data_IF_479624710854
#
_entry.id   IF_479624710854
#
_cell.length_a   1.000
_cell.length_b   1.000
_cell.length_c   1.000
_cell.angle_alpha   90.00
_cell.angle_beta   90.00
_cell.angle_gamma   90.00
#
_symmetry.space_group_name_H-M   'P 1'
#
loop_
_entity.id
_entity.type
_entity.pdbx_description
1 polymer ?
#
# COMPACT_ATOMS: atom_id res chain seq x y z
N UNK A 1 -21.81 71.15 -17.19
CA UNK A 1 -21.26 70.54 -16.27
C UNK A 1 -21.38 69.61 -15.94
N UNK A 2 -22.59 69.23 -16.31
CA UNK A 2 -23.17 67.62 -16.03
C UNK A 2 -22.53 66.48 -16.25
N UNK A 3 -22.09 66.25 -18.03
CA UNK A 3 -21.91 65.72 -18.92
C UNK A 3 -20.91 65.25 -18.14
N UNK A 4 -19.66 65.79 -17.43
CA UNK A 4 -18.49 65.15 -16.97
C UNK A 4 -18.55 64.48 -16.28
N UNK A 5 -19.64 64.63 -15.05
CA UNK A 5 -19.27 63.99 -13.80
C UNK A 5 -19.85 62.29 -13.62
N UNK A 6 -20.69 62.25 -15.19
CA UNK A 6 -21.34 60.63 -15.27
C UNK A 6 -20.25 60.35 -15.95
N UNK A 7 -19.25 60.30 -16.35
CA UNK A 7 -18.00 59.95 -17.06
C UNK A 7 -17.08 59.62 -16.41
N UNK A 8 -16.81 60.46 -15.48
CA UNK A 8 -15.67 60.34 -14.28
C UNK A 8 -16.13 59.06 -13.42
N UNK A 9 -17.48 59.16 -12.97
CA UNK A 9 -18.04 57.71 -11.54
C UNK A 9 -18.13 56.60 -12.75
N UNK A 10 -18.24 56.56 -14.34
CA UNK A 10 -18.02 55.09 -14.94
C UNK A 10 -16.58 54.83 -15.10
N UNK A 11 -15.76 55.61 -15.01
CA UNK A 11 -14.14 55.49 -14.97
C UNK A 11 -13.95 55.13 -13.52
N UNK A 12 -14.51 55.32 -12.52
CA UNK A 12 -13.80 55.00 -11.29
C UNK A 12 -14.55 53.62 -11.10
N UNK A 13 -16.03 53.25 -11.53
CA UNK A 13 -16.68 52.27 -11.55
C UNK A 13 -15.99 51.01 -12.42
N UNK A 14 -15.49 51.49 -13.54
CA UNK A 14 -14.49 50.09 -14.48
C UNK A 14 -13.08 50.14 -13.77
N UNK A 15 -12.54 51.19 -13.49
CA UNK A 15 -11.14 50.92 -12.42
C UNK A 15 -11.58 50.46 -11.40
N UNK A 16 -12.13 50.55 -10.89
CA UNK A 16 -12.64 49.25 -9.42
C UNK A 16 -12.61 47.99 -9.58
N UNK A 17 -13.86 47.84 -10.81
CA UNK A 17 -14.12 46.30 -10.92
C UNK A 17 -12.41 45.88 -11.58
N UNK A 18 -11.84 46.36 -11.70
CA UNK A 18 -10.45 45.83 -12.47
C UNK A 18 -9.41 45.68 -11.70
N UNK A 19 -9.54 46.28 -9.91
CA UNK A 19 -8.43 46.01 -9.41
C UNK A 19 -9.36 44.84 -8.21
N UNK A 20 -10.61 44.44 -8.71
CA UNK A 20 -11.11 43.11 -7.42
C UNK A 20 -10.56 41.73 -8.47
N UNK A 21 -10.37 41.75 -9.79
CA UNK A 21 -9.98 40.87 -10.28
C UNK A 21 -8.33 40.30 -10.35
N UNK A 22 -7.92 41.28 -9.54
CA UNK A 22 -6.23 40.23 -8.72
C UNK A 22 -5.81 39.98 -7.49
N UNK A 23 -7.41 39.68 -6.79
CA UNK A 23 -7.36 39.61 -5.37
C UNK A 23 -7.24 37.82 -5.24
N UNK A 24 -7.63 36.93 -6.20
CA UNK A 24 -7.43 35.65 -6.18
C UNK A 24 -5.89 35.00 -6.49
N UNK A 25 -5.18 34.97 -5.34
CA UNK A 25 -4.24 34.49 -5.50
C UNK A 25 -4.38 32.66 -5.25
N UNK A 26 -3.61 31.92 -6.35
CA UNK A 26 -3.38 30.69 -6.09
C UNK A 26 -3.54 30.05 -4.34
N UNK A 27 -2.27 30.41 -3.66
CA UNK A 27 -1.86 30.66 -2.72
C UNK A 27 -3.05 30.65 -1.43
N UNK A 28 -3.99 31.55 -1.65
CA UNK A 28 -5.13 31.82 -0.75
C UNK A 28 -6.15 30.87 -0.67
N UNK A 29 -6.45 29.94 -1.68
CA UNK A 29 -6.83 28.17 -1.78
C UNK A 29 -5.98 27.32 -1.57
N UNK A 30 -4.98 27.66 -1.26
CA UNK A 30 -3.85 26.69 -0.50
C UNK A 30 -3.78 26.57 0.87
N UNK A 31 -5.17 26.09 1.65
CA UNK A 31 -5.43 25.66 2.82
C UNK A 31 -4.75 24.87 2.96
N UNK A 32 -3.52 24.26 3.48
CA UNK A 32 -2.89 23.03 4.17
C UNK A 32 -3.71 22.99 5.63
N UNK A 33 -4.17 22.26 6.14
CA UNK A 33 -4.74 22.11 7.24
C UNK A 33 -3.42 22.06 8.36
N UNK A 34 -4.46 22.36 9.23
CA UNK A 34 -3.28 22.74 10.19
C UNK A 34 -3.29 21.93 11.32
N UNK A 35 -4.19 20.70 11.15
CA UNK A 35 -4.44 19.40 11.41
C UNK A 35 -4.18 18.17 11.07
N UNK A 36 -3.35 18.55 9.86
CA UNK A 36 -2.99 17.58 9.14
C UNK A 36 -1.84 17.75 8.31
N UNK A 37 -0.87 17.01 8.20
CA UNK A 37 0.29 17.08 7.60
C UNK A 37 0.21 17.36 6.23
N UNK A 38 0.12 18.45 5.42
CA UNK A 38 0.27 17.38 4.35
C UNK A 38 1.29 17.24 3.89
N UNK A 39 1.24 16.27 1.96
CA UNK A 39 2.27 15.64 1.51
C UNK A 39 3.60 16.36 1.71
N UNK A 40 3.70 17.63 1.36
CA UNK A 40 4.46 18.58 1.50
C UNK A 40 5.34 18.65 2.79
N UNK A 41 4.89 18.61 3.72
CA UNK A 41 5.17 18.90 4.74
C UNK A 41 5.43 17.73 5.61
N UNK A 42 5.02 16.47 5.50
CA UNK A 42 5.01 15.45 6.41
C UNK A 42 6.82 14.57 6.35
N UNK A 43 7.31 14.95 5.31
CA UNK A 43 8.46 14.11 4.91
C UNK A 43 9.66 14.92 5.49
N UNK A 44 9.85 15.24 6.82
CA UNK A 44 10.72 16.20 7.35
C UNK A 44 12.14 15.40 7.74
N UNK A 45 12.07 14.21 8.56
CA UNK A 45 12.37 13.79 9.91
C UNK A 45 12.57 12.29 9.76
N UNK A 46 13.24 11.94 10.66
CA UNK A 46 13.61 10.25 10.75
C UNK A 46 12.74 9.54 11.09
N UNK A 47 11.59 10.49 12.08
CA UNK A 47 10.56 10.27 12.85
C UNK A 47 9.15 9.84 11.75
N UNK A 48 9.20 10.66 10.78
CA UNK A 48 8.12 10.66 9.97
C UNK A 48 8.41 9.49 9.27
N UNK A 49 9.60 8.93 8.64
CA UNK A 49 10.09 7.75 8.06
C UNK A 49 9.31 6.74 9.15
N UNK A 50 9.76 6.30 10.16
CA UNK A 50 9.03 5.49 11.07
C UNK A 50 7.76 5.49 11.04
N UNK A 51 6.58 6.50 11.43
CA UNK A 51 5.53 6.56 11.31
C UNK A 51 5.27 6.10 10.00
N UNK A 52 5.58 6.25 9.36
CA UNK A 52 4.99 6.01 7.25
C UNK A 52 5.03 4.68 7.38
N UNK A 53 6.56 4.52 7.92
CA UNK A 53 7.02 2.40 7.46
C UNK A 53 5.99 1.76 8.52
N UNK A 54 5.85 2.76 9.60
CA UNK A 54 4.80 1.81 10.70
C UNK A 54 3.18 1.73 10.32
N UNK A 55 2.97 2.78 9.24
CA UNK A 55 1.30 2.75 8.60
C UNK A 55 1.05 1.67 8.29
N UNK A 56 2.30 1.37 7.08
CA UNK A 56 2.57 0.18 6.16
C UNK A 56 2.05 -1.43 7.09
N UNK A 57 2.56 -1.40 8.47
CA UNK A 57 2.45 -2.63 8.93
C UNK A 57 1.05 -2.13 9.80
N UNK A 58 0.49 -1.19 10.56
CA UNK A 58 -1.04 -1.00 10.92
C UNK A 58 -2.12 -1.46 9.76
N UNK A 59 -1.61 -0.98 8.48
CA UNK A 59 -2.89 -1.80 7.53
C UNK A 59 -2.59 -3.41 6.85
N UNK A 60 -1.58 -3.46 6.99
CA UNK A 60 -1.62 -5.13 7.76
C UNK A 60 -2.21 -5.98 8.66
N UNK A 61 -2.51 -5.00 9.22
CA UNK A 61 -3.40 -5.85 10.84
C UNK A 61 -5.03 -5.47 10.41
N UNK A 62 -5.55 -5.09 9.23
CA UNK A 62 -6.80 -5.42 8.50
C UNK A 62 -7.04 -6.41 8.99
N UNK A 63 -8.81 -6.23 9.57
CA UNK A 63 -9.17 -7.89 9.58
C UNK A 63 -9.45 -8.24 8.39
N UNK A 64 -9.72 -7.75 7.29
CA UNK A 64 -9.57 -8.44 6.07
C UNK A 64 -8.45 -8.80 5.36
N UNK A 65 -7.10 -8.83 5.90
CA UNK A 65 -6.36 -9.47 6.15
C UNK A 65 -5.85 -10.70 6.86
N UNK A 66 -5.14 -9.93 8.01
CA UNK A 66 -3.69 -10.85 9.07
C UNK A 66 -4.95 -10.87 10.56
N UNK A 67 -5.53 -10.48 10.82
CA UNK A 67 -6.37 -9.91 11.84
C UNK A 67 -7.51 -11.14 12.20
N UNK A 68 -7.73 -12.03 13.45
CA UNK A 68 -8.45 -13.18 13.92
C UNK A 68 -10.31 -12.02 14.03
N UNK A 69 -10.80 -11.35 13.24
CA UNK A 69 -12.39 -11.17 13.37
C UNK A 69 -13.30 -12.13 13.86
N UNK A 70 -13.21 -12.66 15.16
CA UNK A 70 -14.45 -13.47 15.02
C UNK A 70 -15.57 -13.38 14.70
N UNK A 71 -16.40 -11.90 14.42
CA UNK A 71 -17.46 -11.68 13.98
C UNK A 71 -17.98 -12.14 12.81
N UNK A 72 -17.10 -13.00 11.99
CA UNK A 72 -17.36 -13.33 10.64
C UNK A 72 -17.72 -12.48 9.34
N UNK A 73 -18.16 -11.35 9.64
CA UNK A 73 -18.48 -10.22 8.99
C UNK A 73 -17.33 -9.47 8.08
N UNK A 74 -15.76 -9.88 8.45
CA UNK A 74 -14.50 -10.04 7.60
C UNK A 74 -13.69 -10.95 7.07
N UNK A 75 -12.94 -10.75 6.31
CA UNK A 75 -12.66 -11.51 5.23
C UNK A 75 -11.29 -11.89 5.90
N UNK A 76 -10.97 -12.35 6.55
CA UNK A 76 -9.57 -11.96 7.53
C UNK A 76 -9.39 -13.73 7.30
N UNK A 77 -8.17 -13.75 8.74
CA UNK A 77 -7.89 -15.35 8.85
C UNK A 77 -9.05 -16.36 8.50
N UNK A 78 -9.83 -16.57 9.54
CA UNK A 78 -11.44 -17.29 9.98
C UNK A 78 -11.68 -17.40 8.13
N UNK A 79 -12.09 -16.29 7.79
CA UNK A 79 -12.69 -15.89 6.02
C UNK A 79 -12.39 -16.85 5.11
N UNK A 80 -10.40 -16.69 5.46
CA UNK A 80 -9.71 -18.02 4.45
C UNK A 80 -9.94 -19.34 5.07
N UNK A 81 -10.08 -19.50 6.15
CA UNK A 81 -9.69 -20.87 6.43
C UNK A 81 -10.70 -21.46 5.84
N UNK A 82 -11.86 -20.74 6.48
CA UNK A 82 -13.35 -21.44 6.00
C UNK A 82 -13.98 -21.26 4.35
N UNK A 83 -13.00 -20.81 3.39
CA UNK A 83 -13.46 -21.10 2.13
C UNK A 83 -12.32 -21.96 1.86
N UNK A 84 -12.05 -23.01 2.27
CA UNK A 84 -11.05 -24.13 2.24
C UNK A 84 -11.75 -25.36 2.58
N UNK A 85 -11.08 -26.54 2.48
CA UNK A 85 -11.39 -27.73 3.20
C UNK A 85 -10.94 -28.21 4.07
N UNK A 86 -10.26 -27.52 4.56
CA UNK A 86 -9.53 -27.45 6.11
C UNK A 86 -10.20 -26.83 6.88
N UNK A 87 -11.28 -26.39 6.71
CA UNK A 87 -12.20 -25.65 8.33
C UNK A 87 -13.80 -25.15 7.57
N UNK A 88 -14.76 -25.30 8.47
CA UNK A 88 -15.82 -24.79 8.13
C UNK A 88 -16.66 -24.39 9.57
N UNK A 89 -17.59 -23.86 9.43
CA UNK A 89 -18.10 -23.36 10.66
C UNK A 89 -19.77 -23.34 10.92
N UNK A 90 -19.86 -23.52 11.85
CA UNK A 90 -21.51 -23.86 12.66
C UNK A 90 -22.81 -22.94 12.09
N UNK A 91 -22.12 -22.01 11.56
CA UNK A 91 -23.22 -20.46 11.30
C UNK A 91 -23.82 -19.79 9.94
N UNK A 92 -23.47 -21.53 8.49
CA UNK A 92 -23.90 -21.48 7.90
C UNK A 92 -23.17 -20.03 6.86
N UNK A 93 -24.35 -20.02 5.85
CA UNK A 93 -23.71 -18.91 4.73
C UNK A 93 -23.33 -17.09 5.20
N UNK A 94 -23.59 -16.91 6.41
CA UNK A 94 -23.61 -15.69 7.25
C UNK A 94 -21.78 -15.51 7.29
N UNK A 95 -21.27 -16.52 7.04
CA UNK A 95 -19.64 -15.73 7.03
C UNK A 95 -18.90 -15.75 5.85
N UNK A 96 -18.87 -14.93 5.38
CA UNK A 96 -17.87 -14.71 4.41
C UNK A 96 -16.84 -15.70 4.00
N UNK A 97 -16.63 -16.49 3.00
CA UNK A 97 -15.78 -17.29 2.52
C UNK A 97 -16.66 -18.63 2.33
N UNK A 98 -18.01 -18.74 2.96
CA UNK A 98 -18.75 -20.17 3.09
C UNK A 98 -19.04 -20.52 1.53
N UNK A 99 -19.69 -19.66 0.67
CA UNK A 99 -19.65 -19.67 -0.54
C UNK A 99 -18.80 -19.91 -1.55
N UNK A 100 -17.44 -19.72 -0.90
CA UNK A 100 -16.16 -20.06 -1.84
C UNK A 100 -16.13 -21.57 -1.85
N UNK A 101 -16.11 -22.07 -0.28
CA UNK A 101 -15.77 -23.50 -0.02
C UNK A 101 -16.77 -24.60 -0.69
N UNK A 102 -18.25 -23.91 -0.74
CA UNK A 102 -19.74 -25.06 -0.98
C UNK A 102 -19.61 -24.30 -2.76
N UNK A 103 -18.65 -23.96 -3.81
CA UNK A 103 -18.43 -23.09 -4.76
C UNK A 103 -19.42 -22.46 -5.66
N UNK A 104 -20.50 -21.65 -4.52
CA UNK A 104 -21.49 -21.39 -5.00
C UNK A 104 -21.63 -19.66 -4.97
N UNK A 105 -20.44 -18.93 -4.66
CA UNK A 105 -19.60 -17.74 -4.65
C UNK A 105 -20.04 -17.17 -5.86
N UNK A 106 -20.14 -15.77 -6.29
CA UNK A 106 -19.97 -15.10 -7.12
C UNK A 106 -19.21 -14.04 -7.38
N UNK A 107 -18.88 -13.26 -8.44
CA UNK A 107 -17.91 -12.74 -8.62
C UNK A 107 -18.34 -11.31 -7.91
N UNK A 108 -19.40 -10.88 -7.41
CA UNK A 108 -20.01 -9.44 -6.45
C UNK A 108 -19.80 -9.83 -5.36
N UNK A 109 -19.86 -10.90 -4.76
CA UNK A 109 -18.96 -11.43 -3.21
C UNK A 109 -18.44 -10.36 -2.43
N UNK A 110 -19.04 -10.03 -1.34
CA UNK A 110 -17.99 -8.59 -1.04
C UNK A 110 -17.08 -9.04 -0.02
N UNK A 111 -16.46 -10.10 -0.08
CA UNK A 111 -15.33 -10.61 0.33
C UNK A 111 -14.23 -10.44 -0.57
N UNK A 112 -14.26 -10.52 -1.97
CA UNK A 112 -13.44 -10.67 -2.90
C UNK A 112 -13.31 -8.71 -2.82
N UNK A 113 -14.21 -7.88 -2.77
CA UNK A 113 -13.82 -6.42 -2.57
C UNK A 113 -13.01 -6.36 -1.55
N UNK A 114 -13.54 -6.72 -0.21
CA UNK A 114 -12.72 -6.49 1.01
C UNK A 114 -11.41 -6.81 1.04
N UNK A 115 -11.17 -7.85 0.47
CA UNK A 115 -9.48 -8.32 0.55
C UNK A 115 -8.77 -7.69 -0.71
N UNK A 116 -9.27 -7.40 -1.67
CA UNK A 116 -8.64 -6.57 -2.87
C UNK A 116 -7.95 -5.23 -2.05
N UNK A 117 -9.81 -4.50 -1.69
CA UNK A 117 -8.97 -3.44 -1.19
C UNK A 117 -7.90 -3.15 0.49
N UNK A 118 -8.37 -4.12 0.98
CA UNK A 118 -7.42 -4.26 1.90
C UNK A 118 -5.92 -4.10 1.32
N UNK A 119 -5.62 -5.15 0.96
CA UNK A 119 -4.41 -5.56 -0.29
C UNK A 119 -3.90 -4.21 -0.71
N UNK A 120 -4.50 -3.30 -1.29
CA UNK A 120 -4.33 -2.29 -2.47
C UNK A 120 -3.78 -0.83 -1.04
N UNK A 121 -4.49 -1.00 -0.19
CA UNK A 121 -4.13 -0.09 0.84
C UNK A 121 -3.11 -0.22 1.92
N UNK A 122 -2.42 -1.41 1.67
CA UNK A 122 -1.11 -1.68 2.47
C UNK A 122 -0.19 -1.21 1.03
N UNK A 123 -0.64 -1.61 -0.06
CA UNK A 123 0.40 -1.29 -1.12
C UNK A 123 0.51 -0.12 -1.43
N UNK A 124 -0.52 0.97 -1.35
CA UNK A 124 -0.48 2.60 -1.59
C UNK A 124 0.52 3.10 -0.42
N UNK A 125 0.10 2.74 0.79
CA UNK A 125 1.16 2.86 1.49
C UNK A 125 2.48 2.84 1.93
N UNK A 126 2.73 1.48 1.24
CA UNK A 126 4.43 1.10 0.93
C UNK A 126 4.90 2.06 -0.36
N UNK A 127 3.94 2.35 -0.68
CA UNK A 127 4.62 3.30 -2.68
C UNK A 127 4.93 4.60 -1.89
N UNK A 128 3.97 4.94 -1.19
CA UNK A 128 4.04 6.57 -0.41
C UNK A 128 5.75 6.43 0.09
N UNK A 129 6.08 5.46 1.09
CA UNK A 129 7.12 5.51 1.90
C UNK A 129 8.36 5.10 1.04
N UNK A 130 8.11 4.27 -0.21
CA UNK A 130 9.19 4.40 -1.49
C UNK A 130 9.29 5.77 -2.45
N UNK A 131 8.82 6.53 -2.38
CA UNK A 131 8.67 6.97 -3.53
C UNK A 131 9.31 8.39 -2.31
N UNK A 132 8.59 8.60 -1.26
CA UNK A 132 9.16 9.91 -0.27
C UNK A 132 10.36 9.92 0.77
N UNK A 133 11.03 8.65 1.12
CA UNK A 133 11.92 8.76 2.04
C UNK A 133 13.30 8.82 1.79
N UNK A 134 13.44 9.34 0.12
CA UNK A 134 14.27 9.70 0.04
C UNK A 134 14.63 11.30 0.09
N UNK A 135 13.50 11.76 0.37
CA UNK A 135 13.57 13.60 0.72
C UNK A 135 13.87 13.94 1.99
N UNK A 136 14.17 12.93 3.25
CA UNK A 136 13.76 13.08 4.52
C UNK A 136 15.88 13.10 5.02
N UNK A 137 16.39 13.85 5.31
CA UNK A 137 17.97 14.33 5.85
C UNK A 137 18.31 13.11 6.92
N UNK A 138 18.52 11.98 6.31
CA UNK A 138 19.01 10.49 7.31
C UNK A 138 20.09 9.85 6.63
N UNK A 139 20.41 8.86 7.52
CA UNK A 139 20.96 8.14 6.66
C UNK A 139 21.06 6.86 5.67
N UNK A 140 22.03 7.03 5.05
CA UNK A 140 21.40 6.40 3.19
C UNK A 140 21.02 4.70 3.74
N UNK A 141 21.96 4.39 4.80
CA UNK A 141 21.55 2.79 4.90
C UNK A 141 19.96 3.06 5.50
N UNK A 142 19.70 3.78 6.19
CA UNK A 142 18.44 3.64 7.21
C UNK A 142 17.20 3.88 6.08
N UNK A 143 17.36 5.24 5.19
CA UNK A 143 16.69 4.94 4.23
C UNK A 143 16.32 3.53 2.69
N UNK A 144 17.51 3.33 2.79
CA UNK A 144 17.49 2.11 2.18
C UNK A 144 16.67 0.77 2.91
N UNK A 145 17.31 0.41 4.07
CA UNK A 145 16.33 -0.33 5.37
C UNK A 145 14.96 -0.15 5.45
N UNK A 146 14.71 1.22 5.36
CA UNK A 146 12.84 1.05 5.41
C UNK A 146 12.32 0.88 4.10
N UNK A 147 12.90 1.25 3.08
CA UNK A 147 12.54 0.82 1.21
C UNK A 147 12.53 -0.55 0.73
N UNK A 148 13.11 -1.11 1.49
CA UNK A 148 13.88 -2.39 1.34
C UNK A 148 12.71 -3.39 2.36
N UNK A 149 12.21 -3.02 3.01
CA UNK A 149 10.93 -3.10 4.43
C UNK A 149 9.64 -2.84 3.40
N UNK A 150 9.22 -2.08 2.76
CA UNK A 150 8.16 -1.46 2.32
C UNK A 150 7.93 -2.43 0.96
N UNK A 151 9.39 -2.67 0.30
CA UNK A 151 9.09 -3.19 -0.91
C UNK A 151 8.91 -4.75 -0.26
N UNK A 152 9.47 -5.32 0.56
CA UNK A 152 9.08 -6.78 0.77
C UNK A 152 7.56 -6.79 1.33
N UNK A 153 7.10 -6.30 2.11
CA UNK A 153 5.69 -5.93 2.15
C UNK A 153 4.85 -5.87 1.15
N UNK A 154 4.98 -4.96 -0.02
CA UNK A 154 4.63 -4.60 -1.04
C UNK A 154 4.23 -6.20 -1.99
N UNK A 155 4.64 -6.98 -1.96
CA UNK A 155 5.58 -7.88 -2.83
C UNK A 155 4.52 -9.27 -2.01
N UNK A 156 4.70 -9.12 -0.15
CA UNK A 156 3.65 -9.98 0.11
C UNK A 156 1.89 -9.95 -0.46
N UNK A 157 1.69 -8.61 -0.42
CA UNK A 157 0.32 -8.16 -1.05
C UNK A 157 -0.19 -8.80 -2.27
N UNK A 158 0.84 -8.20 -3.12
CA UNK A 158 0.92 -8.95 -4.58
C UNK A 158 0.97 -10.46 -4.61
N UNK A 159 1.44 -11.23 -3.88
CA UNK A 159 1.65 -12.64 -3.83
C UNK A 159 0.19 -12.63 -3.04
N UNK A 160 -0.69 -12.31 -2.40
CA UNK A 160 -2.08 -12.38 -1.69
C UNK A 160 -2.82 -11.99 -3.26
N UNK A 161 -2.68 -10.88 -3.76
CA UNK A 161 -3.48 -10.27 -5.02
C UNK A 161 -3.48 -11.24 -6.11
N UNK A 162 -1.75 -12.00 -6.65
CA UNK A 162 -1.95 -12.53 -7.82
C UNK A 162 -2.55 -14.51 -7.38
N UNK A 163 -2.36 -14.61 -6.27
CA UNK A 163 -3.26 -15.66 -5.96
C UNK A 163 -4.81 -16.13 -6.02
N UNK A 164 -4.95 -14.95 -5.79
CA UNK A 164 -6.73 -15.02 -5.55
C UNK A 164 -7.20 -14.54 -7.44
N UNK A 165 -6.88 -13.40 -7.59
CA UNK A 165 -7.04 -12.86 -8.96
C UNK A 165 -6.41 -12.97 -9.75
N UNK A 166 -5.01 -13.68 -10.08
CA UNK A 166 -4.23 -14.05 -11.37
C UNK A 166 -3.32 -12.24 -11.50
N UNK A 167 -3.87 -11.99 -12.66
CA UNK A 167 -3.68 -10.63 -13.34
C UNK A 167 -4.54 -9.29 -12.84
N UNK A 168 -3.42 -8.45 -12.12
CA UNK A 168 -4.10 -7.23 -11.03
C UNK A 168 -3.13 -6.19 -11.61
N UNK A 169 -3.90 -5.05 -11.52
CA UNK A 169 -2.90 -3.27 -11.67
C UNK A 169 -1.59 -3.47 -10.82
N UNK A 170 -0.74 -3.16 -11.61
CA UNK A 170 0.62 -3.65 -10.94
C UNK A 170 1.08 -2.28 -10.60
N UNK A 171 1.27 -1.64 -9.34
CA UNK A 171 1.59 -0.28 -8.93
C UNK A 171 2.40 0.04 -7.88
N UNK A 172 3.77 0.40 -8.55
CA UNK A 172 4.77 0.61 -7.85
C UNK A 172 5.41 2.53 -7.46
N UNK A 173 4.07 2.85 -7.96
CA UNK A 173 3.64 4.30 -7.21
C UNK A 173 2.83 4.77 -6.80
N UNK A 174 2.66 6.38 -5.83
CA UNK A 174 1.39 6.34 -6.12
C UNK A 174 0.37 6.77 -7.19
N UNK A 175 -0.88 6.65 -7.07
CA UNK A 175 -1.44 7.35 -8.22
C UNK A 175 -2.11 8.38 -8.03
N UNK A 176 -2.14 9.04 -9.44
CA UNK A 176 -2.70 10.41 -9.35
C UNK A 176 -4.75 10.25 -10.08
N UNK A 177 -4.96 10.85 -9.62
CA UNK A 177 -6.48 10.80 -10.21
C UNK A 177 -6.87 10.15 -11.75
N UNK A 178 -6.10 10.66 -12.26
CA UNK A 178 -5.88 10.07 -13.93
C UNK A 178 -5.41 8.80 -13.71
N UNK A 179 -4.65 8.36 -12.69
CA UNK A 179 -4.30 7.05 -13.06
C UNK A 179 -4.85 6.16 -12.22
N UNK A 180 -5.93 6.32 -12.04
CA UNK A 180 -6.89 5.67 -11.33
C UNK A 180 -7.59 4.28 -11.98
N UNK A 181 -7.69 4.01 -13.05
CA UNK A 181 -7.83 3.22 -14.24
C UNK A 181 -6.97 2.70 -14.45
N UNK A 182 -5.58 2.16 -13.99
CA UNK A 182 -4.56 1.28 -14.12
C UNK A 182 -5.04 0.00 -14.90
N UNK A 183 -4.47 -0.30 -15.98
CA UNK A 183 -4.70 -1.75 -16.48
C UNK A 183 -4.36 -2.86 -15.81
N UNK A 184 -4.66 -4.19 -16.07
CA UNK A 184 -4.23 -5.17 -15.37
C UNK A 184 -2.90 -5.58 -16.23
N UNK A 185 -2.13 -6.02 -15.09
CA UNK A 185 -0.39 -6.56 -15.54
C UNK A 185 -0.60 -8.05 -15.62
N UNK A 186 0.36 -8.96 -16.49
CA UNK A 186 -0.20 -10.42 -16.42
C UNK A 186 0.64 -10.88 -15.29
N UNK A 187 0.18 -11.99 -14.49
CA UNK A 187 0.75 -12.17 -13.18
C UNK A 187 2.02 -12.58 -13.04
N UNK A 188 2.44 -13.44 -14.50
CA UNK A 188 3.93 -13.79 -14.68
C UNK A 188 4.59 -12.48 -14.55
N UNK A 189 4.39 -11.49 -15.17
CA UNK A 189 5.56 -10.36 -15.64
C UNK A 189 5.34 -9.43 -13.97
N UNK A 190 3.82 -9.71 -13.23
CA UNK A 190 4.19 -9.00 -11.68
C UNK A 190 5.28 -10.16 -11.15
N UNK A 191 4.88 -11.29 -10.61
CA UNK A 191 5.86 -12.33 -10.44
C UNK A 191 7.27 -11.84 -10.64
N UNK A 192 7.82 -11.97 -11.82
CA UNK A 192 9.26 -11.87 -12.26
C UNK A 192 9.73 -10.67 -11.87
N UNK A 193 8.84 -9.99 -11.49
CA UNK A 193 9.13 -8.17 -11.08
C UNK A 193 9.30 -8.12 -9.86
N UNK A 194 8.36 -8.89 -9.10
CA UNK A 194 8.47 -8.92 -7.53
C UNK A 194 9.98 -9.64 -6.99
N UNK A 195 9.90 -11.06 -7.82
CA UNK A 195 11.30 -11.46 -7.37
C UNK A 195 12.73 -11.14 -7.74
N UNK A 196 12.77 -10.42 -9.19
CA UNK A 196 13.85 -9.18 -9.11
C UNK A 196 14.23 -7.67 -7.67
N UNK A 197 12.61 -7.50 -7.45
CA UNK A 197 12.98 -6.09 -6.33
C UNK A 197 13.49 -6.61 -5.33
N UNK A 198 13.13 -8.33 -5.19
CA UNK A 198 13.35 -8.96 -3.67
C UNK A 198 14.50 -9.10 -3.81
N UNK A 199 15.44 -9.32 -4.63
CA UNK A 199 16.55 -9.63 -5.11
C UNK A 199 17.87 -8.92 -4.57
N UNK A 200 17.21 -7.74 -4.93
CA UNK A 200 17.82 -6.76 -5.30
C UNK A 200 17.87 -6.00 -3.20
N UNK A 201 16.54 -5.67 -2.97
CA UNK A 201 16.44 -4.71 -1.65
C UNK A 201 16.43 -5.83 -0.67
N UNK A 202 16.14 -6.51 -0.49
CA UNK A 202 16.40 -7.96 0.74
C UNK A 202 18.16 -7.85 1.65
N UNK A 203 19.05 -7.69 0.75
CA UNK A 203 20.09 -7.78 1.51
C UNK A 203 20.19 -6.33 2.25
N UNK A 204 19.09 -5.47 2.04
CA UNK A 204 19.24 -4.17 2.89
C UNK A 204 18.32 -4.06 3.69
N UNK A 205 17.73 -5.31 4.45
CA UNK A 205 17.23 -5.25 5.63
C UNK A 205 18.31 -5.81 6.53
N UNK A 206 17.61 -5.46 8.13
CA UNK A 206 18.73 -5.75 8.82
C UNK A 206 18.25 -7.26 9.37
N UNK A 207 19.14 -8.08 9.56
CA UNK A 207 18.96 -9.74 10.11
C UNK A 207 18.76 -9.59 11.39
N UNK A 208 17.89 -10.95 11.10
CA UNK A 208 17.79 -11.20 12.86
C UNK A 208 18.44 -11.02 13.92
N UNK A 209 18.22 -10.61 15.30
CA UNK A 209 19.01 -9.96 16.06
C UNK A 209 19.53 -8.46 16.09
N UNK A 210 19.54 -8.40 14.90
CA UNK A 210 19.78 -6.61 14.56
C UNK A 210 18.65 -5.51 13.94
N UNK A 211 17.27 -6.31 13.51
CA UNK A 211 16.21 -5.80 13.13
C UNK A 211 15.48 -5.12 14.58
N UNK A 212 14.60 -3.99 14.58
CA UNK A 212 14.16 -3.86 15.67
C UNK A 212 12.53 -4.83 16.21
N UNK A 213 12.52 -5.24 17.13
CA UNK A 213 11.81 -5.98 17.04
C UNK A 213 9.90 -5.56 16.73
N UNK A 214 9.38 -6.47 16.14
CA UNK A 214 8.47 -6.44 15.34
C UNK A 214 8.39 -6.00 14.24
N UNK A 215 9.50 -5.44 13.73
CA UNK A 215 10.17 -5.32 11.94
C UNK A 215 10.22 -6.32 11.45
N UNK A 216 10.24 -6.56 9.98
CA UNK A 216 10.47 -7.18 8.79
C UNK A 216 12.28 -7.42 9.12
N UNK A 217 12.78 -8.82 9.12
CA UNK A 217 13.85 -9.23 9.44
C UNK A 217 14.51 -9.60 8.17
N UNK A 218 15.20 -9.48 7.47
CA UNK A 218 15.98 -9.97 5.92
C UNK A 218 15.81 -11.85 5.95
N UNK A 219 15.89 -12.45 6.68
CA UNK A 219 15.00 -13.70 7.09
C UNK A 219 13.59 -14.15 6.46
N UNK A 220 12.88 -13.07 7.15
CA UNK A 220 11.35 -12.97 7.18
C UNK A 220 11.05 -12.55 5.58
N UNK A 221 12.03 -11.68 4.87
CA UNK A 221 11.71 -11.53 3.96
C UNK A 221 12.33 -12.18 2.85
N UNK A 222 13.57 -13.38 2.94
CA UNK A 222 13.82 -14.31 1.86
C UNK A 222 12.37 -15.70 2.63
N UNK A 223 11.96 -15.72 3.30
CA UNK A 223 10.67 -16.50 3.25
C UNK A 223 9.71 -15.91 2.69
N UNK A 224 9.33 -14.52 2.25
CA UNK A 224 8.02 -14.08 1.78
C UNK A 224 8.89 -13.92 0.21
N UNK A 225 9.83 -14.07 -0.08
CA UNK A 225 10.67 -14.45 -1.67
C UNK A 225 10.16 -15.60 -2.20
N UNK A 226 10.78 -16.60 -1.50
CA UNK A 226 10.70 -18.43 -1.24
C UNK A 226 8.83 -18.90 -1.39
N UNK A 227 8.04 -18.26 -0.63
CA UNK A 227 6.91 -18.31 -1.16
C UNK A 227 6.18 -17.96 -2.54
N UNK A 228 6.54 -16.57 -2.82
CA UNK A 228 6.39 -16.08 -3.87
C UNK A 228 6.75 -16.99 -5.14
N UNK A 229 8.41 -17.26 -5.11
CA UNK A 229 8.90 -18.26 -5.81
C UNK A 229 8.43 -19.37 -6.00
N UNK A 230 8.12 -20.12 -5.06
CA UNK A 230 7.35 -21.51 -4.61
C UNK A 230 6.18 -21.84 -5.34
N UNK A 231 5.04 -21.02 -5.37
CA UNK A 231 3.74 -20.68 -5.57
C UNK A 231 3.50 -20.61 -7.61
N UNK A 232 4.16 -20.01 -7.39
CA UNK A 232 4.90 -19.73 -9.07
C UNK A 232 5.63 -20.82 -9.92
N UNK A 233 6.56 -21.98 -9.41
CA UNK A 233 7.06 -22.82 -10.14
C UNK A 233 8.27 -22.28 -10.32
N UNK A 234 8.62 -21.35 -9.89
CA UNK A 234 10.50 -20.58 -9.78
C UNK A 234 11.56 -21.49 -8.63
N UNK A 235 11.38 -22.78 -9.12
CA UNK A 235 12.06 -24.03 -8.30
C UNK A 235 13.45 -23.08 -7.67
N UNK A 236 14.31 -22.86 -8.42
CA UNK A 236 15.88 -22.48 -8.19
C UNK A 236 15.64 -21.30 -7.04
N UNK A 237 14.77 -20.31 -7.47
CA UNK A 237 14.53 -19.51 -7.13
C UNK A 237 13.71 -19.43 -4.79
N UNK A 238 13.17 -20.52 -5.58
CA UNK A 238 12.27 -20.67 -4.11
C UNK A 238 13.54 -21.50 -2.79
N UNK A 239 14.35 -22.78 -3.65
CA UNK A 239 15.53 -23.10 -3.17
C UNK A 239 16.67 -22.73 -2.07
N UNK A 240 16.71 -21.15 -2.79
CA UNK A 240 18.15 -20.18 -2.82
C UNK A 240 17.50 -19.96 -1.58
N UNK A 241 16.23 -19.08 -1.74
CA UNK A 241 15.46 -18.04 -1.01
C UNK A 241 15.14 -18.91 0.87
N UNK A 242 14.73 -19.92 0.65
CA UNK A 242 14.90 -20.89 1.85
C UNK A 242 16.23 -21.17 2.48
N UNK A 243 17.03 -21.31 1.76
CA UNK A 243 18.38 -21.54 2.20
C UNK A 243 19.15 -20.91 3.11
N UNK A 244 18.11 -19.37 3.14
CA UNK A 244 18.43 -18.14 3.70
C UNK A 244 17.79 -18.01 4.93
N UNK A 245 16.72 -18.86 5.26
CA UNK A 245 16.00 -18.86 6.38
C UNK A 245 15.48 -20.34 6.92
N UNK A 246 16.24 -21.61 6.88
CA UNK A 246 16.54 -22.48 7.39
C UNK A 246 17.82 -22.06 8.28
N UNK A 247 17.39 -22.96 9.73
CA UNK A 247 18.62 -22.73 10.82
C UNK A 247 19.06 -21.49 10.86
N UNK A 248 18.27 -20.50 10.42
CA UNK A 248 18.84 -19.16 11.61
C UNK A 248 17.42 -19.22 12.15
N UNK A 249 16.30 -19.45 12.11
CA UNK A 249 15.60 -18.67 12.89
C UNK A 249 14.75 -20.37 14.10
N UNK A 250 15.36 -19.67 15.08
CA UNK A 250 15.02 -20.65 16.27
C UNK A 250 13.44 -20.53 16.39
N UNK A 251 12.61 -21.42 16.60
CA UNK A 251 11.22 -22.13 17.14
C UNK A 251 10.94 -21.77 18.63
#
# INVERSE_FOLDING_TARGET
MIKNTKNICRVLLLSGMLLSASACSDSFLQTDSPNQPSQTTYWQTESDALMALTACYDAMQSQNLYDDNIDGWKFGFLGRETSTDNGDHTWGNWMLGSSISQCTSATTDECFSMYWNANYEVIKRCNMLVENVERIPMEQEKIEAYKAEAIALRALMYCNLTSVFRDVPYLTKPLTLSEAQAPKTERSQIISSLLEDLKIWIPKIPVIGKAQKGRLTQEAAYAIMGRIALFNQHWDEAINAYKNVVGKIQL
#
